data_IF_704418172257
#
_entry.id   IF_704418172257
#
_cell.length_a   1.000
_cell.length_b   1.000
_cell.length_c   1.000
_cell.angle_alpha   90.00
_cell.angle_beta   90.00
_cell.angle_gamma   90.00
#
_symmetry.space_group_name_H-M   'P 1'
#
loop_
_entity.id
_entity.type
_entity.pdbx_description
1 polymer ?
#
# COMPACT_ATOMS: atom_id res chain seq x y z
N UNK A 1 5.11 6.84 -21.48
CA UNK A 1 5.27 7.19 -19.55
C UNK A 1 4.39 5.59 -19.34
N UNK A 2 4.87 4.88 -18.23
CA UNK A 2 4.88 3.71 -17.81
C UNK A 2 3.55 4.01 -16.75
N UNK A 3 2.94 3.22 -16.28
CA UNK A 3 1.47 3.63 -15.38
C UNK A 3 1.96 2.30 -14.36
N UNK A 4 1.69 2.37 -13.25
CA UNK A 4 1.75 1.47 -12.38
C UNK A 4 0.48 0.72 -12.28
N UNK A 5 -0.18 -0.13 -12.18
CA UNK A 5 -0.88 -0.80 -11.75
C UNK A 5 -1.28 -2.01 -11.16
N UNK A 6 -2.70 -1.85 -9.95
CA UNK A 6 -3.06 -2.81 -9.29
C UNK A 6 -3.30 -4.12 -9.97
N UNK A 7 -2.19 -5.20 -9.89
CA UNK A 7 -3.28 -6.69 -10.37
C UNK A 7 -3.58 -7.44 -9.30
N UNK A 8 -3.19 -7.24 -8.18
CA UNK A 8 -4.11 -7.93 -7.09
C UNK A 8 -3.68 -7.22 -5.44
N UNK A 9 -4.38 -7.87 -4.63
CA UNK A 9 -4.18 -7.60 -3.31
C UNK A 9 -4.81 -8.34 -2.44
N UNK A 10 -4.06 -8.76 -0.90
CA UNK A 10 -4.28 -9.23 -0.41
C UNK A 10 -4.27 -9.12 1.07
N UNK A 11 -4.78 -9.82 2.19
CA UNK A 11 -4.77 -9.01 3.10
C UNK A 11 -4.68 -10.10 4.70
N UNK A 12 -3.93 -10.77 5.31
CA UNK A 12 -3.49 -11.49 5.77
C UNK A 12 -4.54 -11.66 7.41
N UNK A 13 -5.29 -10.38 7.63
CA UNK A 13 -6.36 -10.46 8.46
C UNK A 13 -7.23 -10.65 8.45
N UNK A 14 -7.78 -10.71 7.07
CA UNK A 14 -9.33 -10.48 6.55
C UNK A 14 -8.85 -10.68 5.24
N UNK A 15 -9.54 -12.19 4.54
CA UNK A 15 -9.72 -12.45 3.61
C UNK A 15 -10.80 -13.53 3.22
N UNK A 16 -11.38 -13.11 1.90
CA UNK A 16 -11.15 -11.82 1.41
C UNK A 16 -11.24 -10.26 1.90
N UNK A 17 -10.68 -9.56 1.64
CA UNK A 17 -10.68 -8.55 2.03
C UNK A 17 -11.88 -7.37 1.58
N UNK A 18 -12.10 -7.62 0.46
CA UNK A 18 -13.22 -6.98 -0.13
C UNK A 18 -14.78 -7.32 0.14
N UNK A 19 -14.63 -8.36 0.92
CA UNK A 19 -16.00 -8.76 1.62
C UNK A 19 -15.54 -8.63 3.12
N UNK A 20 -14.84 -8.60 3.57
CA UNK A 20 -14.47 -7.89 4.91
C UNK A 20 -15.57 -6.44 5.64
N UNK A 21 -16.28 -6.83 6.31
CA UNK A 21 -16.86 -6.02 7.19
C UNK A 21 -16.45 -6.07 8.66
N UNK A 22 -16.02 -4.50 9.21
CA UNK A 22 -15.62 -4.52 10.32
C UNK A 22 -16.63 -4.20 11.16
N UNK A 23 -16.53 -4.70 12.41
CA UNK A 23 -18.05 -4.40 13.16
C UNK A 23 -18.60 -2.82 13.35
N UNK A 24 -17.21 -2.15 13.53
CA UNK A 24 -17.28 -0.82 13.50
C UNK A 24 -16.25 -0.21 12.44
N UNK A 25 -17.11 0.64 11.10
CA UNK A 25 -16.18 1.48 10.41
C UNK A 25 -15.68 2.18 10.95
N UNK A 26 -15.95 2.83 11.55
CA UNK A 26 -15.31 4.06 12.34
C UNK A 26 -13.45 3.44 12.94
N UNK A 27 -13.59 2.28 13.63
CA UNK A 27 -12.38 1.72 14.23
C UNK A 27 -11.90 0.96 13.54
N UNK A 28 -11.08 0.50 12.06
CA UNK A 28 -10.27 0.06 11.61
C UNK A 28 -8.83 0.46 11.52
N UNK A 29 -8.16 -0.48 11.78
CA UNK A 29 -6.65 -0.93 11.72
C UNK A 29 -6.18 -2.29 10.94
N UNK A 30 -5.43 -2.20 9.31
CA UNK A 30 -4.95 -3.79 9.73
C UNK A 30 -3.58 -3.18 8.21
N UNK A 31 -3.27 -4.08 7.68
CA UNK A 31 -2.16 -4.11 6.82
C UNK A 31 -2.46 -4.99 5.66
N UNK A 32 -2.92 -4.26 4.51
CA UNK A 32 -3.06 -4.35 3.22
C UNK A 32 -1.78 -4.74 2.24
N UNK A 33 -1.59 -5.68 1.33
CA UNK A 33 -0.91 -6.03 0.53
C UNK A 33 -0.83 -5.83 -0.69
N UNK A 34 -0.56 -4.79 -1.31
CA UNK A 34 -0.93 -4.71 -2.88
C UNK A 34 0.05 -5.19 -3.90
N UNK A 35 -0.13 -5.91 -4.77
CA UNK A 35 0.56 -6.47 -5.89
C UNK A 35 1.05 -5.41 -7.05
N UNK A 36 1.97 -4.40 -7.32
CA UNK A 36 1.63 -3.07 -8.30
C UNK A 36 2.84 -3.56 -9.47
N UNK A 37 2.54 -3.68 -10.45
CA UNK A 37 3.42 -3.90 -11.32
C UNK A 37 3.42 -2.71 -12.62
N UNK A 38 3.82 -3.00 -13.53
CA UNK A 38 3.99 -2.08 -15.07
C UNK A 38 2.53 -2.46 -15.79
N UNK A 39 1.60 -1.71 -16.09
CA UNK A 39 0.74 -1.86 -16.84
C UNK A 39 0.16 -3.47 -17.76
N UNK A 40 1.24 -3.13 -19.13
CA UNK A 40 1.54 -3.76 -19.76
C UNK A 40 2.12 -5.39 -19.76
N UNK A 41 2.70 -5.50 -18.33
CA UNK A 41 3.14 -6.48 -17.63
C UNK A 41 2.87 -7.36 -16.91
N UNK A 42 3.23 -8.75 -16.61
CA UNK A 42 2.28 -9.78 -15.85
C UNK A 42 3.21 -9.61 -14.51
N UNK A 43 4.40 -8.79 -14.01
CA UNK A 43 4.82 -9.10 -12.91
C UNK A 43 4.81 -7.99 -11.96
N UNK A 44 4.49 -8.16 -10.65
CA UNK A 44 4.79 -7.30 -9.80
C UNK A 44 5.18 -7.40 -8.63
N UNK A 45 5.53 -6.26 -7.96
CA UNK A 45 6.72 -6.64 -6.89
C UNK A 45 5.22 -6.05 -5.83
N UNK A 46 5.87 -6.54 -4.43
CA UNK A 46 4.86 -6.35 -3.11
C UNK A 46 5.35 -4.85 -2.33
N UNK A 47 3.90 -4.29 -2.12
CA UNK A 47 4.00 -2.57 -1.40
C UNK A 47 3.01 -2.93 -0.40
N UNK A 48 3.28 -2.69 0.96
CA UNK A 48 2.69 -2.74 2.00
C UNK A 48 1.85 -1.58 2.24
N UNK A 49 1.15 -1.48 3.24
CA UNK A 49 0.51 -0.25 3.61
C UNK A 49 -0.70 -0.67 4.90
N UNK A 50 -0.72 0.37 5.87
CA UNK A 50 -1.53 0.21 6.71
C UNK A 50 -2.42 1.06 6.59
N UNK A 51 -4.03 0.64 6.66
CA UNK A 51 -5.20 1.25 5.87
C UNK A 51 -5.60 1.17 7.41
N UNK A 52 -6.00 3.01 8.02
CA UNK A 52 -6.80 3.17 9.26
C UNK A 52 -7.65 4.03 9.52
N UNK A 53 -8.70 3.77 10.00
CA UNK A 53 -9.91 4.73 9.96
C UNK A 53 -9.31 6.14 10.82
N UNK A 54 -10.14 7.42 10.54
CA UNK A 54 -9.12 8.79 10.96
C UNK A 54 -9.60 8.34 12.93
N UNK A 55 -10.27 8.01 13.02
CA UNK A 55 -10.84 7.82 14.99
C UNK A 55 -9.51 6.73 15.48
N UNK A 56 -9.14 6.05 14.79
CA UNK A 56 -7.99 5.36 14.96
C UNK A 56 -6.61 5.90 14.83
N UNK A 57 -6.47 6.34 13.63
CA UNK A 57 -5.79 7.34 13.94
C UNK A 57 -5.17 8.48 14.85
N UNK A 58 -6.40 8.93 15.17
CA UNK A 58 -6.38 10.22 16.37
C UNK A 58 -5.62 9.32 17.66
N UNK A 59 -5.61 7.95 17.97
CA UNK A 59 -5.51 7.43 19.01
C UNK A 59 -4.32 6.95 19.32
N UNK A 60 -3.26 6.98 17.78
CA UNK A 60 -1.99 6.59 17.98
C UNK A 60 -1.14 7.62 18.62
N UNK A 61 -0.19 8.00 18.69
CA UNK A 61 1.12 8.65 18.65
C UNK A 61 1.51 9.44 17.59
N UNK A 62 1.94 10.43 17.42
CA UNK A 62 2.95 11.24 16.29
C UNK A 62 3.91 10.07 16.14
N UNK A 63 4.84 9.45 16.84
CA UNK A 63 5.60 8.37 16.52
C UNK A 63 5.65 7.16 15.88
N UNK A 64 4.14 7.06 16.19
CA UNK A 64 3.24 5.72 15.55
C UNK A 64 3.10 6.08 13.88
N UNK A 65 2.34 7.56 13.92
CA UNK A 65 1.95 7.79 12.81
C UNK A 65 3.14 7.82 11.40
N UNK A 66 4.08 8.18 12.04
CA UNK A 66 5.39 8.46 11.19
C UNK A 66 6.13 7.16 10.89
N UNK A 67 6.00 5.98 11.60
CA UNK A 67 7.25 4.82 11.26
C UNK A 67 6.16 4.32 10.37
N UNK A 68 5.09 4.09 9.90
CA UNK A 68 4.28 3.21 8.80
C UNK A 68 3.60 3.95 7.92
N UNK A 69 3.86 3.55 7.13
CA UNK A 69 2.86 3.68 5.43
C UNK A 69 1.61 3.94 5.48
N UNK A 70 1.10 4.87 5.58
CA UNK A 70 -0.20 5.00 5.66
C UNK A 70 -1.28 5.18 5.04
N UNK A 71 -2.85 4.61 4.97
CA UNK A 71 -3.95 5.15 3.86
C UNK A 71 -5.25 5.61 5.12
N UNK A 72 -5.15 6.77 5.56
CA UNK A 72 -6.37 7.03 6.24
C UNK A 72 -7.12 6.98 5.59
N UNK A 73 -8.74 6.70 6.30
CA UNK A 73 -9.78 6.73 5.68
C UNK A 73 -10.70 7.28 6.71
N UNK A 74 -12.23 8.20 6.52
CA UNK A 74 -12.54 8.78 7.77
C UNK A 74 -13.92 7.88 7.96
N UNK A 75 -14.30 7.06 7.03
CA UNK A 75 -14.82 5.90 7.69
C UNK A 75 -14.79 4.71 6.30
N UNK A 76 -14.19 3.78 7.40
CA UNK A 76 -13.93 2.37 5.97
C UNK A 76 -15.31 2.45 5.48
N UNK A 77 -14.33 1.98 4.51
CA UNK A 77 -15.18 0.90 3.56
C UNK A 77 -14.13 0.39 2.18
N UNK A 78 -14.25 -0.31 1.76
CA UNK A 78 -13.79 -1.12 0.97
C UNK A 78 -13.36 -0.10 -0.84
N UNK A 79 -14.48 0.26 -1.40
CA UNK A 79 -14.47 1.35 -1.98
C UNK A 79 -13.36 2.71 -1.90
N UNK A 80 -13.47 3.41 -0.34
CA UNK A 80 -13.11 4.14 -0.02
C UNK A 80 -11.22 3.82 -0.66
N UNK A 81 -11.01 2.83 0.34
CA UNK A 81 -9.55 2.51 0.30
C UNK A 81 -9.12 1.79 -1.46
N UNK A 82 -9.98 1.72 -2.16
CA UNK A 82 -9.39 1.56 -3.53
C UNK A 82 -9.51 2.56 -4.22
N UNK A 83 -10.46 3.69 -4.14
CA UNK A 83 -10.03 4.84 -4.44
C UNK A 83 -8.87 6.00 -3.69
N UNK A 84 -8.56 5.23 -2.73
CA UNK A 84 -7.00 5.95 -2.40
C UNK A 84 -5.88 5.23 -3.07
N UNK A 85 -6.00 4.20 -2.85
CA UNK A 85 -4.51 3.49 -3.74
C UNK A 85 -4.81 3.74 -5.11
N UNK A 86 -5.80 3.68 -5.86
CA UNK A 86 -6.20 3.90 -7.54
C UNK A 86 -5.70 5.41 -7.86
N UNK A 87 -6.16 6.71 -6.79
CA UNK A 87 -5.57 8.70 -6.67
C UNK A 87 -4.01 7.83 -6.82
N UNK A 88 -3.16 7.44 -5.56
CA UNK A 88 -1.55 7.23 -5.41
C UNK A 88 -1.36 6.33 -6.52
N UNK A 89 -1.85 5.27 -7.36
CA UNK A 89 -1.36 4.91 -9.05
C UNK A 89 -1.40 5.67 -10.09
N UNK A 90 -1.81 6.64 -10.33
CA UNK A 90 -2.56 7.62 -10.70
C UNK A 90 -1.54 8.72 -10.76
N UNK A 91 -1.35 9.15 -9.41
CA UNK A 91 0.20 10.19 -9.42
C UNK A 91 1.38 9.97 -9.15
N UNK A 92 1.68 8.25 -9.88
CA UNK A 92 2.83 7.67 -9.58
C UNK A 92 3.12 7.38 -10.69
N UNK A 93 3.29 7.89 -12.36
CA UNK A 93 3.63 7.79 -13.44
C UNK A 93 5.12 7.48 -13.81
N UNK A 94 5.83 7.08 -14.50
CA UNK A 94 7.11 7.57 -14.65
C UNK A 94 8.02 6.90 -16.08
N UNK A 95 9.30 7.47 -16.49
CA UNK A 95 9.92 7.11 -17.34
C UNK A 95 10.33 5.38 -17.73
N UNK A 96 10.69 4.85 -16.76
CA UNK A 96 10.76 3.71 -16.37
C UNK A 96 10.10 3.01 -14.75
N UNK A 97 10.17 2.05 -14.45
CA UNK A 97 9.91 0.74 -13.08
C UNK A 97 10.37 1.69 -11.95
N UNK A 98 11.70 1.64 -12.14
CA UNK A 98 12.63 2.07 -11.31
C UNK A 98 12.25 3.46 -10.68
N UNK A 99 11.80 4.87 -11.54
CA UNK A 99 11.29 5.99 -10.91
C UNK A 99 9.90 5.63 -10.80
N UNK A 100 8.93 4.72 -11.03
CA UNK A 100 7.93 4.76 -10.57
C UNK A 100 7.78 3.84 -8.76
N UNK A 101 8.67 3.21 -8.93
CA UNK A 101 8.75 2.62 -7.39
C UNK A 101 9.84 3.46 -6.78
N UNK A 102 10.45 4.47 -7.04
CA UNK A 102 10.49 5.52 -5.90
C UNK A 102 9.41 6.48 -5.47
N UNK A 103 8.42 6.46 -6.61
CA UNK A 103 7.46 7.47 -6.02
C UNK A 103 6.44 6.29 -5.00
N UNK A 104 6.20 5.02 -5.77
CA UNK A 104 5.72 4.45 -4.22
C UNK A 104 6.01 4.19 -3.35
N UNK A 105 7.35 3.77 -3.02
CA UNK A 105 8.16 4.02 -1.93
C UNK A 105 7.76 5.24 -0.57
N UNK A 106 7.45 6.35 -1.30
CA UNK A 106 7.07 7.02 -0.12
C UNK A 106 6.16 7.29 0.51
N UNK A 107 4.92 6.72 -0.31
CA UNK A 107 3.42 6.10 0.07
C UNK A 107 2.99 4.76 0.82
N UNK A 108 3.71 3.57 0.10
CA UNK A 108 3.97 2.33 0.85
C UNK A 108 5.15 1.69 1.52
N UNK A 109 5.36 0.83 1.93
CA UNK A 109 6.56 -0.07 2.47
C UNK A 109 6.81 -0.98 1.10
N UNK A 110 7.98 -0.91 0.41
CA UNK A 110 7.94 -2.03 -0.48
C UNK A 110 9.14 -3.04 0.10
N UNK A 111 8.89 -4.49 -0.57
CA UNK A 111 9.31 -5.48 0.11
C UNK A 111 10.90 -5.83 -0.43
N UNK A 112 11.29 -4.99 -1.27
CA UNK A 112 12.95 -4.76 -1.17
C UNK A 112 13.39 -3.18 -0.96
N UNK A 113 12.74 -2.79 0.10
CA UNK A 113 13.40 -1.19 0.79
C UNK A 113 14.85 -1.54 1.61
N UNK A 114 14.67 -2.65 2.13
CA UNK A 114 15.88 -2.73 2.64
C UNK A 114 16.58 -4.05 2.28
N UNK A 115 16.59 -4.49 0.86
CA UNK A 115 17.31 -5.34 0.30
C UNK A 115 18.63 -4.85 -0.30
N UNK A 116 19.62 -5.72 0.45
CA UNK A 116 21.08 -5.60 0.01
C UNK A 116 21.80 -6.53 -0.74
N UNK A 117 22.09 -6.72 -1.58
CA UNK A 117 22.74 -7.50 -2.47
C UNK A 117 24.02 -8.14 -1.61
N UNK A 118 23.42 -9.42 -1.65
CA UNK A 118 24.60 -10.06 -1.35
C UNK A 118 25.76 -10.05 -2.34
N UNK A 119 27.21 -9.42 -1.69
CA UNK A 119 28.42 -9.38 -2.58
C UNK A 119 28.80 -10.79 -1.85
N UNK A 120 28.75 -11.65 -2.68
CA UNK A 120 30.28 -13.09 -2.18
C UNK A 120 31.47 -12.70 -2.29
N UNK A 121 31.77 -12.70 -1.15
CA UNK A 121 33.23 -12.67 -1.07
C UNK A 121 34.02 -13.42 -2.02
N UNK A 122 34.80 -12.96 -2.90
CA UNK A 122 35.40 -13.78 -3.40
C UNK A 122 36.97 -13.04 -2.68
#
# INVERSE_FOLDING_TARGET
>A
MMMPLLKSQDCTDHDPIESWRPEDPAVVDYWLCLHIGPAEEKGADLFYVNVLSELAAHALSEEELARRKKIVIQQYSWPAVMSAVDQILRSSEGSDWTGITQKLRVRFDWEFENYREYKERT
#
